data_IF_425490733682
#
_entry.id   IF_425490733682
#
_cell.length_a   1.000
_cell.length_b   1.000
_cell.length_c   1.000
_cell.angle_alpha   90.00
_cell.angle_beta   90.00
_cell.angle_gamma   90.00
#
_symmetry.space_group_name_H-M   'P 1'
#
loop_
_entity.id
_entity.type
_entity.pdbx_description
1 polymer ?
#
# COMPACT_ATOMS: atom_id res chain seq x y z
N UNK A 1 -19.02 -9.82 -7.29
CA UNK A 1 -17.95 -9.78 -8.50
C UNK A 1 -17.91 -8.67 -9.41
N UNK A 2 -18.45 -7.55 -8.87
CA UNK A 2 -18.31 -6.08 -9.72
C UNK A 2 -17.61 -4.96 -8.62
N UNK A 3 -16.27 -5.10 -8.34
CA UNK A 3 -15.42 -4.61 -7.47
C UNK A 3 -15.11 -3.22 -8.00
N UNK A 4 -15.48 -3.18 -9.58
CA UNK A 4 -14.46 -2.14 -9.83
C UNK A 4 -15.30 -0.64 -9.92
N UNK A 5 -15.23 -0.13 -8.43
CA UNK A 5 -15.06 1.68 -8.49
C UNK A 5 -14.27 2.47 -9.75
N UNK A 6 -15.30 3.60 -10.41
CA UNK A 6 -14.50 4.29 -11.35
C UNK A 6 -14.05 5.00 -10.61
N UNK A 7 -12.98 5.49 -11.18
CA UNK A 7 -12.16 7.50 -11.10
C UNK A 7 -12.48 8.30 -11.92
N UNK A 8 -13.48 9.19 -11.66
CA UNK A 8 -14.31 9.57 -12.05
C UNK A 8 -14.79 8.74 -13.81
N UNK A 9 -14.30 8.78 -14.86
CA UNK A 9 -15.64 8.00 -15.64
C UNK A 9 -14.82 6.89 -16.23
N UNK A 10 -13.55 6.86 -15.48
CA UNK A 10 -12.22 5.74 -15.72
C UNK A 10 -12.09 3.97 -14.88
N UNK A 11 -12.63 3.25 -15.12
CA UNK A 11 -12.76 1.91 -14.59
C UNK A 11 -11.68 1.44 -15.21
N UNK A 12 -11.30 0.66 -14.50
CA UNK A 12 -10.16 -0.43 -14.51
C UNK A 12 -10.33 -2.19 -14.21
N UNK A 13 -10.31 -2.91 -14.77
CA UNK A 13 -10.39 -4.21 -14.07
C UNK A 13 -9.26 -5.43 -14.79
N UNK A 14 -8.62 -5.85 -13.94
CA UNK A 14 -7.78 -6.84 -13.82
C UNK A 14 -8.19 -8.10 -13.76
N UNK A 15 -7.90 -9.08 -14.59
CA UNK A 15 -8.32 -10.00 -15.16
C UNK A 15 -6.76 -11.27 -15.08
N UNK A 16 -6.83 -12.16 -13.76
CA UNK A 16 -5.67 -13.48 -14.24
C UNK A 16 -5.65 -13.90 -15.01
N UNK A 17 -3.70 -14.00 -15.84
CA UNK A 17 -3.71 -14.48 -16.55
C UNK A 17 -2.83 -15.91 -17.00
N UNK A 18 -2.56 -17.08 -17.56
CA UNK A 18 -2.00 -17.57 -17.21
C UNK A 18 -0.71 -17.06 -17.41
N UNK A 19 0.29 -18.07 -16.98
CA UNK A 19 2.21 -17.96 -16.87
C UNK A 19 2.28 -17.26 -17.97
N UNK A 20 3.29 -16.98 -18.32
CA UNK A 20 3.94 -16.18 -19.13
C UNK A 20 3.31 -15.76 -20.51
N UNK A 21 2.02 -14.39 -19.79
CA UNK A 21 1.24 -14.07 -20.52
C UNK A 21 1.66 -12.68 -20.55
N UNK A 22 2.74 -12.13 -19.74
CA UNK A 22 3.12 -10.39 -19.24
C UNK A 22 1.95 -9.73 -19.41
N UNK A 23 2.17 -8.74 -19.00
CA UNK A 23 1.14 -7.21 -18.90
C UNK A 23 0.29 -6.84 -20.24
N UNK A 24 -0.50 -6.82 -20.61
CA UNK A 24 -1.18 -6.41 -21.99
C UNK A 24 -2.18 -5.36 -21.06
N UNK A 25 -2.54 -4.19 -22.18
CA UNK A 25 -2.68 -3.35 -23.34
C UNK A 25 -1.85 -1.98 -23.15
N UNK A 26 -2.13 -1.35 -21.88
CA UNK A 26 -1.90 -0.23 -22.08
C UNK A 26 0.19 0.44 -21.10
N UNK A 27 0.39 1.23 -21.17
CA UNK A 27 1.93 1.57 -20.87
C UNK A 27 1.87 2.30 -18.98
N UNK A 28 1.45 3.16 -18.76
CA UNK A 28 0.63 3.69 -17.75
C UNK A 28 0.30 2.26 -16.88
N UNK A 29 -0.66 1.47 -16.74
CA UNK A 29 -0.98 0.31 -15.97
C UNK A 29 0.18 -0.86 -16.15
N UNK A 30 0.59 -0.89 -17.06
CA UNK A 30 1.91 -1.86 -17.08
C UNK A 30 2.86 -1.65 -16.18
N UNK A 31 3.22 -0.29 -15.88
CA UNK A 31 4.60 -0.21 -15.29
C UNK A 31 4.31 0.56 -13.98
N UNK A 32 2.91 0.61 -13.64
CA UNK A 32 2.00 0.36 -12.00
C UNK A 32 2.19 -1.10 -11.40
N UNK A 33 1.58 -2.23 -12.52
CA UNK A 33 1.49 -3.66 -11.96
C UNK A 33 2.92 -4.00 -11.91
N UNK A 34 3.68 -4.07 -12.63
CA UNK A 34 4.97 -4.27 -12.58
C UNK A 34 5.92 -3.87 -11.14
N UNK A 35 5.45 -2.54 -10.78
CA UNK A 35 5.94 -2.21 -9.66
C UNK A 35 5.60 -2.89 -8.01
N UNK A 36 4.11 -3.44 -9.02
CA UNK A 36 3.50 -3.95 -7.34
C UNK A 36 4.01 -5.41 -7.70
N UNK A 37 4.69 -5.64 -8.51
CA UNK A 37 5.48 -7.64 -8.67
C UNK A 37 4.09 -8.27 -9.35
N UNK A 38 3.50 -7.67 -9.96
CA UNK A 38 2.47 -8.86 -10.91
C UNK A 38 3.01 -8.91 -12.09
N UNK A 39 3.35 -10.56 -12.57
CA UNK A 39 4.37 -10.48 -13.91
C UNK A 39 3.14 -10.98 -14.83
N UNK A 40 1.99 -11.76 -14.47
CA UNK A 40 0.39 -11.94 -15.60
C UNK A 40 -0.88 -11.71 -15.69
N UNK A 41 -1.19 -10.50 -16.63
CA UNK A 41 -2.59 -10.01 -16.23
C UNK A 41 -3.09 -9.72 -17.43
N UNK A 42 -4.47 -9.77 -17.82
CA UNK A 42 -5.23 -9.04 -18.96
C UNK A 42 -5.93 -7.57 -17.95
N UNK A 43 -5.57 -6.15 -18.62
CA UNK A 43 -6.40 -5.53 -18.31
C UNK A 43 -7.43 -5.09 -19.06
N UNK A 44 -8.60 -4.45 -18.49
CA UNK A 44 -9.70 -4.20 -19.28
C UNK A 44 -10.47 -2.75 -18.95
N UNK A 45 -9.94 -1.60 -19.33
CA UNK A 45 -10.10 -0.22 -18.98
C UNK A 45 -11.11 0.18 -20.10
N UNK A 46 -12.25 0.90 -19.64
CA UNK A 46 -13.33 1.71 -20.03
C UNK A 46 -13.88 3.08 -19.04
N UNK A 47 -14.10 4.21 -20.35
CA UNK A 47 -14.05 5.36 -19.91
C UNK A 47 -13.03 6.23 -20.70
N UNK A 48 -13.26 7.59 -19.81
CA UNK A 48 -11.92 8.43 -20.39
C UNK A 48 -10.51 8.40 -20.18
N UNK A 49 -9.67 7.09 -20.75
CA UNK A 49 -8.56 6.13 -20.51
C UNK A 49 -7.28 7.52 -20.99
N UNK A 50 -7.63 8.80 -21.27
CA UNK A 50 -6.59 9.51 -21.81
C UNK A 50 -5.80 10.20 -20.30
N UNK A 51 -6.86 10.59 -19.47
CA UNK A 51 -6.47 11.82 -18.36
C UNK A 51 -5.54 9.91 -17.48
N UNK A 52 -4.11 10.56 -17.37
CA UNK A 52 -3.19 9.98 -17.06
C UNK A 52 -4.08 9.27 -15.42
N UNK A 53 -3.68 10.54 -14.39
CA UNK A 53 -4.06 10.57 -12.76
C UNK A 53 -5.75 9.70 -13.31
N UNK A 54 -6.54 9.79 -13.26
CA UNK A 54 -7.24 8.85 -13.21
C UNK A 54 -7.45 7.75 -13.63
N UNK A 55 -6.02 7.50 -14.93
CA UNK A 55 -6.23 5.83 -15.12
C UNK A 55 -4.79 5.39 -14.02
N UNK A 56 -4.58 6.13 -13.56
CA UNK A 56 -3.45 5.38 -12.85
C UNK A 56 -4.07 5.29 -11.26
N UNK A 57 -5.04 5.84 -10.89
CA UNK A 57 -5.74 6.29 -9.51
C UNK A 57 -6.65 4.84 -9.52
N UNK A 58 -7.36 4.59 -10.49
CA UNK A 58 -8.34 3.85 -11.08
C UNK A 58 -7.29 2.27 -10.67
N UNK A 59 -6.58 1.86 -11.98
CA UNK A 59 -5.24 0.75 -11.98
C UNK A 59 -4.85 0.81 -10.12
N UNK A 60 -4.31 1.50 -9.41
CA UNK A 60 -4.36 1.82 -8.16
C UNK A 60 -5.30 0.85 -7.12
N UNK A 61 -6.30 1.31 -7.33
CA UNK A 61 -7.82 0.84 -6.42
C UNK A 61 -7.86 -0.27 -6.92
N UNK A 62 -7.91 -0.93 -8.23
CA UNK A 62 -8.03 -2.06 -9.28
C UNK A 62 -7.12 -3.15 -8.19
N UNK A 63 -5.80 -3.10 -7.97
CA UNK A 63 -4.69 -3.41 -7.30
C UNK A 63 -4.92 -3.64 -5.86
N UNK A 64 -5.33 -2.43 -5.22
CA UNK A 64 -5.20 -2.49 -3.69
C UNK A 64 -6.71 -3.48 -3.28
N UNK A 65 -7.88 -3.09 -4.13
CA UNK A 65 -8.88 -4.44 -3.77
C UNK A 65 -8.84 -6.13 -3.78
N UNK A 66 -7.40 -6.32 -4.32
CA UNK A 66 -7.05 -7.82 -4.09
C UNK A 66 -6.95 -8.17 -2.84
N UNK A 67 -6.25 -7.42 -1.83
CA UNK A 67 -6.58 -7.59 -0.85
C UNK A 67 -7.74 -7.95 0.15
N UNK A 68 -9.14 -7.12 -0.54
CA UNK A 68 -10.30 -7.17 -0.01
C UNK A 68 -11.09 -8.02 -0.44
N UNK A 69 -10.73 -8.79 -1.51
CA UNK A 69 -11.44 -10.13 -1.94
C UNK A 69 -11.13 -11.14 -1.25
N UNK A 70 -11.86 -11.75 -0.17
CA UNK A 70 -11.95 -13.22 0.44
C UNK A 70 -12.36 -13.99 -0.38
N UNK A 71 -10.71 -14.90 -0.66
CA UNK A 71 -10.95 -15.92 -1.17
C UNK A 71 -11.27 -17.25 0.03
N UNK A 72 -11.65 -18.53 -0.42
CA UNK A 72 -11.88 -19.66 0.33
C UNK A 72 -10.80 -19.59 1.02
N UNK A 73 -9.52 -20.07 0.34
CA UNK A 73 -8.57 -19.86 1.73
C UNK A 73 -7.79 -19.05 2.20
N UNK A 74 -8.91 -17.89 2.61
CA UNK A 74 -8.72 -17.02 3.50
C UNK A 74 -9.94 -16.98 4.67
N UNK A 75 -10.61 -17.72 4.26
CA UNK A 75 -12.07 -18.16 5.04
C UNK A 75 -11.32 -18.44 6.99
N UNK A 76 -10.13 -19.04 7.00
CA UNK A 76 -9.87 -19.53 8.18
C UNK A 76 -9.53 -18.12 9.18
N UNK A 77 -10.20 -18.21 10.56
CA UNK A 77 -10.28 -17.19 10.98
C UNK A 77 -8.24 -16.94 11.69
N UNK A 78 -7.91 -15.48 11.44
CA UNK A 78 -7.29 -15.07 11.81
C UNK A 78 -6.92 -14.87 13.43
N UNK A 79 -5.91 -15.25 13.99
CA UNK A 79 -5.46 -15.02 15.05
C UNK A 79 -5.32 -13.37 15.53
N UNK A 80 -5.64 -12.53 16.49
CA UNK A 80 -5.01 -10.99 16.51
C UNK A 80 -3.90 -10.84 17.71
N UNK A 81 -2.69 -11.16 16.75
CA UNK A 81 -1.64 -10.87 17.71
C UNK A 81 -1.66 -9.42 18.19
N UNK A 82 -0.93 -9.23 19.25
CA UNK A 82 -0.45 -7.86 19.83
C UNK A 82 -0.09 -6.90 18.52
N UNK A 83 -0.20 -5.97 18.54
CA UNK A 83 -0.03 -4.96 17.72
C UNK A 83 1.66 -4.26 18.03
N UNK A 84 2.34 -4.43 16.77
CA UNK A 84 3.98 -4.27 17.30
C UNK A 84 4.45 -2.69 18.27
N UNK A 85 3.46 -1.75 17.93
CA UNK A 85 3.19 -0.83 18.70
C UNK A 85 3.26 -1.40 20.63
N UNK A 86 2.32 -2.03 20.48
CA UNK A 86 1.97 -2.39 22.07
C UNK A 86 3.00 -3.72 22.56
N UNK A 87 3.72 -4.48 21.67
CA UNK A 87 5.21 -5.18 21.89
C UNK A 87 6.40 -4.31 21.99
N UNK A 88 6.46 -3.02 21.73
CA UNK A 88 7.81 -2.32 21.50
C UNK A 88 7.89 -1.33 22.27
N UNK A 89 6.57 -0.84 22.71
CA UNK A 89 6.25 -0.02 23.49
C UNK A 89 7.13 0.84 24.54
N UNK A 90 7.77 0.00 25.35
CA UNK A 90 9.06 0.31 26.14
C UNK A 90 10.71 0.45 25.24
N UNK A 91 10.83 0.08 24.11
CA UNK A 91 12.07 0.79 23.29
C UNK A 91 11.52 1.77 22.90
N UNK A 92 10.47 2.26 22.51
CA UNK A 92 10.05 3.74 21.75
C UNK A 92 10.03 4.54 22.40
N UNK A 93 9.41 4.15 23.78
CA UNK A 93 9.59 5.30 24.94
C UNK A 93 11.38 5.80 25.69
N UNK A 94 11.97 4.81 25.63
CA UNK A 94 13.40 4.55 25.77
C UNK A 94 13.81 5.43 25.02
N UNK A 95 14.03 5.16 23.17
CA UNK A 95 14.56 5.87 22.09
C UNK A 95 14.25 7.44 22.41
N UNK A 96 12.59 7.79 22.00
CA UNK A 96 12.12 8.99 22.00
C UNK A 96 12.73 9.89 23.70
N UNK A 97 12.58 9.51 25.03
CA UNK A 97 13.51 9.56 26.15
C UNK A 97 14.52 10.39 25.87
N UNK A 98 15.47 9.33 25.34
CA UNK A 98 17.21 9.84 25.20
C UNK A 98 17.12 11.14 24.41
N UNK A 99 15.78 10.85 23.62
CA UNK A 99 16.74 12.46 22.51
C UNK A 99 16.33 13.47 23.29
N UNK A 100 15.43 13.72 24.44
CA UNK A 100 14.70 15.03 25.18
C UNK A 100 15.80 15.42 26.18
N UNK A 101 17.56 14.22 26.71
CA UNK A 101 17.92 15.07 27.53
C UNK A 101 19.27 14.98 27.21
N UNK A 102 19.43 16.38 26.35
CA UNK A 102 20.95 17.07 26.33
C UNK A 102 20.47 18.42 26.50
N UNK A 103 19.87 19.27 27.19
CA UNK A 103 20.15 20.50 27.29
C UNK A 103 20.27 21.00 28.80
N UNK A 104 21.35 19.88 29.89
CA UNK A 104 22.04 20.39 30.50
C UNK A 104 22.51 21.92 30.68
N UNK A 105 21.85 22.78 31.30
CA UNK A 105 22.56 23.91 31.46
C UNK A 105 24.10 23.92 32.40
N UNK A 106 25.09 24.28 32.19
CA UNK A 106 25.76 24.12 33.03
C UNK A 106 25.53 24.83 34.51
N UNK A 107 25.97 24.17 35.43
CA UNK A 107 25.92 24.95 37.15
C UNK A 107 26.97 26.27 37.04
N UNK A 108 27.01 27.41 37.42
CA UNK A 108 27.56 28.03 37.24
C UNK A 108 28.03 27.95 38.74
N UNK A 109 29.62 27.90 38.72
CA UNK A 109 30.67 27.98 39.97
C UNK A 109 30.01 29.18 40.58
N UNK A 110 30.20 28.83 41.89
CA UNK A 110 30.49 29.40 42.99
C UNK A 110 31.92 30.22 43.14
N UNK A 111 32.18 31.32 42.82
CA UNK A 111 33.00 32.18 43.37
C UNK A 111 33.01 33.08 44.79
N UNK A 112 33.57 33.17 45.76
CA UNK A 112 34.12 33.69 46.51
C UNK A 112 33.65 34.74 46.65
#
# INVERSE_FOLDING_TARGET
MHSDRPRGSVLVRLIPAPRGTGIVPAPLPKKLLMMAGIDDCHTSARGCTATLGNSAEATFDATSKTYSYLTPVLWKETVLVKSPYQEFADCFVKTHAGVSVQRTQAPSLATT
#
